data_IF_565688206366
#
_entry.id   IF_565688206366
#
_cell.length_a   1.000
_cell.length_b   1.000
_cell.length_c   1.000
_cell.angle_alpha   90.00
_cell.angle_beta   90.00
_cell.angle_gamma   90.00
#
_symmetry.space_group_name_H-M   'P 1'
#
loop_
_entity.id
_entity.type
_entity.pdbx_description
1 polymer ?
#
# COMPACT_ATOMS: atom_id res chain seq x y z
N UNK A 1 40.86 5.45 -13.92
CA UNK A 1 41.57 6.21 -12.68
C UNK A 1 40.44 5.66 -11.72
N UNK A 2 40.63 4.86 -10.66
CA UNK A 2 39.47 4.11 -9.59
C UNK A 2 38.66 5.66 -8.82
N UNK A 3 39.54 6.66 -8.92
CA UNK A 3 38.60 7.42 -8.16
C UNK A 3 37.47 8.59 -9.16
N UNK A 4 37.59 8.37 -10.30
CA UNK A 4 36.41 8.47 -10.77
C UNK A 4 35.25 7.48 -11.32
N UNK A 5 35.18 6.36 -10.77
CA UNK A 5 34.48 5.57 -10.64
C UNK A 5 33.97 5.48 -9.51
N UNK A 6 34.58 5.96 -8.18
CA UNK A 6 34.18 5.96 -7.06
C UNK A 6 32.93 7.07 -6.70
N UNK A 7 33.35 8.42 -7.42
CA UNK A 7 32.57 9.58 -7.25
C UNK A 7 31.44 9.17 -8.62
N UNK A 8 31.09 9.03 -9.71
CA UNK A 8 30.46 8.34 -10.35
C UNK A 8 29.00 7.36 -9.76
N UNK A 9 29.82 6.35 -8.93
CA UNK A 9 29.13 5.46 -7.95
C UNK A 9 27.93 6.21 -7.02
N UNK A 10 28.74 7.05 -6.36
CA UNK A 10 27.99 7.88 -5.07
C UNK A 10 27.47 9.10 -5.77
N UNK A 11 27.20 9.20 -7.09
CA UNK A 11 26.65 10.39 -7.70
C UNK A 11 25.58 10.00 -8.24
N UNK A 12 25.33 8.80 -8.45
CA UNK A 12 24.15 7.56 -9.24
C UNK A 12 23.32 7.27 -7.85
N UNK A 13 24.24 7.05 -6.86
CA UNK A 13 23.43 6.56 -5.67
C UNK A 13 22.48 8.01 -4.84
N UNK A 14 22.97 9.26 -4.90
CA UNK A 14 22.83 10.51 -4.13
C UNK A 14 21.76 10.68 -5.21
N UNK A 15 21.59 10.31 -6.96
CA UNK A 15 20.47 10.85 -7.57
C UNK A 15 19.10 9.86 -7.72
N UNK A 16 19.44 8.61 -7.12
CA UNK A 16 18.35 7.68 -7.08
C UNK A 16 17.70 7.68 -5.78
N UNK A 17 18.18 8.18 -4.99
CA UNK A 17 17.32 8.97 -3.29
C UNK A 17 17.31 10.01 -3.94
N UNK A 18 17.38 10.74 -4.51
CA UNK A 18 16.26 11.96 -4.81
C UNK A 18 15.32 11.54 -5.40
N UNK A 19 15.26 10.59 -6.82
CA UNK A 19 14.32 9.76 -7.57
C UNK A 19 13.13 9.25 -6.76
N UNK A 20 13.61 8.53 -6.00
CA UNK A 20 12.68 8.03 -5.26
C UNK A 20 11.89 8.58 -4.12
N UNK A 21 12.27 9.50 -3.93
CA UNK A 21 11.74 10.21 -2.83
C UNK A 21 10.76 11.33 -3.49
N UNK A 22 11.07 11.48 -4.35
CA UNK A 22 9.91 11.81 -5.50
C UNK A 22 8.82 11.34 -5.80
N UNK A 23 9.61 10.07 -6.39
CA UNK A 23 8.55 8.79 -6.93
C UNK A 23 7.55 8.68 -5.65
N UNK A 24 7.79 8.18 -4.32
CA UNK A 24 7.21 8.14 -3.23
C UNK A 24 5.88 9.60 -3.01
N UNK A 25 6.65 10.30 -3.07
CA UNK A 25 5.30 11.78 -3.46
C UNK A 25 4.31 12.01 -4.47
N UNK A 26 4.90 11.43 -5.59
CA UNK A 26 4.04 11.41 -6.43
C UNK A 26 2.91 10.37 -6.50
N UNK A 27 3.69 9.26 -6.00
CA UNK A 27 2.70 7.57 -5.31
C UNK A 27 1.67 8.12 -4.45
N UNK A 28 1.99 8.95 -3.29
CA UNK A 28 0.82 9.05 -2.35
C UNK A 28 0.30 10.34 -2.76
N UNK A 29 0.67 11.37 -3.40
CA UNK A 29 -0.44 12.22 -4.54
C UNK A 29 -1.39 11.19 -4.92
N UNK A 30 -1.02 10.93 -6.22
CA UNK A 30 -1.96 9.95 -6.68
C UNK A 30 -2.82 9.27 -5.85
N UNK A 31 -2.80 8.25 -5.22
CA UNK A 31 -3.48 7.50 -4.31
C UNK A 31 -4.56 8.27 -3.85
N UNK A 32 -3.86 9.79 -2.93
CA UNK A 32 -4.93 10.33 -2.58
C UNK A 32 -5.96 10.97 -3.40
N UNK A 33 -5.42 11.21 -4.59
CA UNK A 33 -6.22 12.02 -5.42
C UNK A 33 -7.56 11.20 -5.68
N UNK A 34 -6.76 9.63 -6.13
CA UNK A 34 -7.78 8.26 -6.71
C UNK A 34 -8.74 7.94 -5.53
N UNK A 35 -8.32 7.93 -4.29
CA UNK A 35 -9.01 7.14 -3.12
C UNK A 35 -9.73 8.12 -2.50
N UNK A 36 -10.92 8.43 -2.21
CA UNK A 36 -11.19 9.41 -1.06
C UNK A 36 -11.27 8.61 0.01
N UNK A 37 -10.87 9.41 0.93
CA UNK A 37 -10.99 8.74 2.70
C UNK A 37 -11.90 8.29 3.07
N UNK A 38 -11.88 6.83 3.21
CA UNK A 38 -12.97 5.94 3.42
C UNK A 38 -13.96 5.99 4.92
N UNK A 39 -14.84 6.33 4.78
CA UNK A 39 -16.22 6.56 6.18
C UNK A 39 -16.00 5.61 7.17
N UNK A 40 -16.09 5.53 8.55
CA UNK A 40 -17.17 4.41 9.50
C UNK A 40 -18.07 3.84 8.99
N UNK A 41 -17.88 2.76 9.10
CA UNK A 41 -19.61 2.18 8.62
C UNK A 41 -19.71 1.89 7.02
N UNK A 42 -19.03 2.55 6.05
CA UNK A 42 -18.58 2.30 4.59
C UNK A 42 -17.94 0.70 4.07
N UNK A 43 -18.82 0.13 3.07
CA UNK A 43 -18.90 -0.76 2.93
C UNK A 43 -17.08 -0.99 2.03
N UNK A 44 -16.63 -1.97 1.96
CA UNK A 44 -15.18 -2.19 1.39
C UNK A 44 -14.74 -3.29 0.74
N UNK A 45 -14.37 -3.76 -0.74
CA UNK A 45 -13.82 -4.61 -1.09
C UNK A 45 -12.45 -5.11 -0.63
N UNK A 46 -12.24 -6.04 -0.01
CA UNK A 46 -10.89 -6.53 0.91
C UNK A 46 -10.36 -7.56 -0.26
N UNK A 47 -9.55 -7.19 -0.91
CA UNK A 47 -8.57 -8.42 -2.12
C UNK A 47 -7.77 -9.47 -1.05
N UNK A 48 -8.30 -10.71 -1.40
CA UNK A 48 -7.41 -12.04 -0.92
C UNK A 48 -6.29 -12.05 -1.30
N UNK A 49 -5.52 -12.07 -1.06
CA UNK A 49 -4.15 -12.79 -1.64
C UNK A 49 -3.92 -13.87 -2.12
N UNK A 50 -3.42 -14.27 -3.43
CA UNK A 50 -3.22 -15.44 -3.99
C UNK A 50 -2.70 -16.33 -3.31
N UNK A 51 -1.70 -16.45 -2.73
CA UNK A 51 -1.82 -17.58 -1.52
C UNK A 51 -2.66 -18.26 -0.57
N UNK A 52 -3.41 -16.86 -0.04
CA UNK A 52 -4.66 -17.41 0.74
C UNK A 52 -5.83 -17.68 0.06
N UNK A 53 -6.00 -17.48 -1.32
CA UNK A 53 -7.00 -17.85 -2.16
C UNK A 53 -6.90 -19.49 -2.72
N UNK A 54 -8.09 -20.20 -1.86
CA UNK A 54 -8.55 -21.34 -2.80
C UNK A 54 -8.72 -21.30 -4.58
N UNK A 55 -8.16 -22.50 -5.18
CA UNK A 55 -8.72 -22.08 -6.64
C UNK A 55 -9.93 -21.66 -6.56
N UNK A 56 -11.15 -21.80 -6.48
CA UNK A 56 -12.43 -21.40 -6.96
C UNK A 56 -13.08 -20.26 -5.69
N UNK A 57 -11.99 -19.60 -4.81
CA UNK A 57 -12.48 -19.01 -4.05
C UNK A 57 -12.63 -17.93 -4.98
N UNK A 58 -13.46 -16.96 -4.13
CA UNK A 58 -14.00 -14.87 -4.42
C UNK A 58 -12.48 -14.35 -4.38
N UNK A 59 -12.15 -13.40 -5.48
CA UNK A 59 -10.89 -12.45 -5.20
C UNK A 59 -11.00 -11.62 -4.07
N UNK A 60 -12.24 -11.25 -3.65
CA UNK A 60 -12.45 -10.35 -2.77
C UNK A 60 -13.42 -10.80 -1.32
N UNK A 61 -13.60 -10.33 -0.83
CA UNK A 61 -14.40 -10.62 0.54
C UNK A 61 -14.86 -8.55 0.79
N UNK A 62 -16.37 -9.09 0.78
CA UNK A 62 -16.91 -7.87 1.63
C UNK A 62 -16.99 -7.76 2.58
N UNK A 63 -16.70 -6.26 3.25
CA UNK A 63 -16.21 -5.91 4.67
C UNK A 63 -16.85 -4.29 4.94
N UNK A 64 -17.17 -4.37 5.85
CA UNK A 64 -17.15 -2.93 6.47
C UNK A 64 -16.36 -2.16 7.52
N UNK A 65 -15.71 -0.95 7.27
CA UNK A 65 -14.72 -0.38 7.93
C UNK A 65 -15.42 0.00 9.25
N UNK A 66 -14.87 -0.42 9.99
CA UNK A 66 -14.91 -0.55 12.00
C UNK A 66 -14.04 0.87 12.32
N UNK A 67 -12.77 0.60 11.97
CA UNK A 67 -11.56 1.85 12.61
C UNK A 67 -10.69 2.15 12.10
N UNK A 68 -10.28 3.15 12.32
CA UNK A 68 -8.57 3.83 11.53
C UNK A 68 -7.99 3.90 12.37
N UNK A 69 -6.63 3.14 12.34
CA UNK A 69 -5.45 3.39 13.10
C UNK A 69 -4.32 3.02 12.63
N UNK A 70 -3.18 4.18 12.65
CA UNK A 70 -1.63 4.23 12.16
C UNK A 70 -1.71 4.33 10.40
N UNK A 71 -3.26 5.22 10.12
CA UNK A 71 -3.12 4.86 8.69
C UNK A 71 -3.67 4.22 7.81
N UNK A 72 -4.19 2.98 8.69
CA UNK A 72 -4.59 1.69 8.51
C UNK A 72 -6.26 1.43 8.50
N UNK A 73 -6.60 0.93 8.12
CA UNK A 73 -8.64 0.45 8.25
C UNK A 73 -8.55 -0.73 8.97
N UNK A 74 -9.21 -0.61 10.31
CA UNK A 74 -9.74 -2.22 10.49
C UNK A 74 -10.93 -2.46 9.54
N UNK A 75 -11.00 -3.44 9.30
CA UNK A 75 -12.27 -4.18 8.75
C UNK A 75 -13.38 -5.21 9.33
N UNK A 76 -14.23 -5.49 9.51
CA UNK A 76 -15.01 -6.57 9.37
C UNK A 76 -15.97 -7.15 8.12
N UNK A 77 -15.49 -8.43 8.27
CA UNK A 77 -16.53 -9.02 7.67
C UNK A 77 -17.69 -9.80 8.38
N UNK A 78 -18.21 -10.39 7.59
CA UNK A 78 -19.29 -11.33 8.61
C UNK A 78 -18.73 -12.50 8.80
N UNK A 79 -18.10 -13.29 8.36
CA UNK A 79 -17.04 -14.48 9.96
C UNK A 79 -16.19 -13.51 10.55
N UNK A 80 -16.36 -12.25 10.92
CA UNK A 80 -14.90 -11.74 11.91
C UNK A 80 -14.44 -10.22 11.39
N UNK A 81 -13.87 -9.81 12.75
CA UNK A 81 -12.77 -9.03 12.54
C UNK A 81 -11.69 -9.33 11.61
N UNK A 82 -10.87 -8.79 10.47
CA UNK A 82 -10.00 -9.03 9.52
C UNK A 82 -9.02 -8.64 10.41
N UNK A 83 -7.88 -9.17 11.31
CA UNK A 83 -6.58 -8.77 12.33
C UNK A 83 -5.06 -8.73 10.96
N UNK A 84 -4.54 -8.10 11.72
CA UNK A 84 -3.32 -7.75 10.93
C UNK A 84 -2.61 -9.22 11.38
N UNK A 85 -2.14 -9.42 10.01
CA UNK A 85 -1.10 -11.05 9.73
C UNK A 85 0.36 -10.24 10.27
#
# INVERSE_FOLDING_TARGET
DNDTHLTSINQHRSESIKNFKKQAAEMLQQICSKYSKVEMGQNALVKIPDANRGCLASRNILAVVLSEREDLYQVGASTGVLEKL
#
